data_IF_131860338780
#
_entry.id   IF_131860338780
#
_cell.length_a   1.000
_cell.length_b   1.000
_cell.length_c   1.000
_cell.angle_alpha   90.00
_cell.angle_beta   90.00
_cell.angle_gamma   90.00
#
_symmetry.space_group_name_H-M   'P 1'
#
loop_
_entity.id
_entity.type
_entity.pdbx_description
1 polymer ?
#
# COMPACT_ATOMS: atom_id res chain seq x y z
N UNK A 1 3.90 10.84 3.89
CA UNK A 1 2.96 10.00 3.13
C UNK A 1 2.13 9.46 3.20
N UNK A 2 0.64 9.27 2.90
CA UNK A 2 0.17 7.97 3.40
C UNK A 2 0.19 6.91 2.99
N UNK A 3 -0.10 5.47 3.08
CA UNK A 3 0.54 3.91 2.88
C UNK A 3 -0.36 3.40 3.88
N UNK A 4 -0.04 2.02 2.83
CA UNK A 4 -0.26 0.70 3.66
C UNK A 4 -2.50 0.99 3.87
N UNK A 5 -3.22 0.59 5.17
CA UNK A 5 -4.29 0.72 5.07
C UNK A 5 -4.95 1.79 4.51
N UNK A 6 -4.39 3.12 5.05
CA UNK A 6 -4.92 3.93 4.93
C UNK A 6 -4.92 4.25 3.41
N UNK A 7 -3.87 4.40 2.53
CA UNK A 7 -3.91 4.82 1.01
C UNK A 7 -5.10 3.12 0.43
N UNK A 8 -4.76 2.20 1.09
CA UNK A 8 -6.30 1.17 0.82
C UNK A 8 -7.14 1.65 0.67
N UNK A 9 -7.39 2.56 1.73
CA UNK A 9 -8.69 2.86 2.18
C UNK A 9 -9.09 4.12 1.18
N UNK A 10 -8.42 5.32 1.25
CA UNK A 10 -8.35 6.33 -0.27
C UNK A 10 -8.61 5.38 -1.20
N UNK A 11 -7.99 4.24 -1.87
CA UNK A 11 -8.50 4.15 -3.21
C UNK A 11 -9.57 3.09 -2.88
N UNK A 12 -10.52 3.11 -2.12
CA UNK A 12 -11.88 2.37 -1.80
C UNK A 12 -11.69 0.79 -2.04
N UNK A 13 -10.53 0.17 -1.60
CA UNK A 13 -10.07 -1.26 -1.60
C UNK A 13 -10.10 -2.11 -0.37
N UNK A 14 -10.72 -1.29 0.55
CA UNK A 14 -10.99 -1.83 1.95
C UNK A 14 -12.22 -1.76 2.40
N UNK A 15 -12.60 -2.15 3.11
CA UNK A 15 -13.87 -1.56 3.85
C UNK A 15 -13.47 -1.36 6.00
N UNK A 16 -11.81 -1.87 5.92
CA UNK A 16 -11.60 -1.43 7.38
C UNK A 16 -10.97 0.03 7.62
N UNK A 17 -11.89 0.60 8.87
CA UNK A 17 -11.18 1.64 9.12
C UNK A 17 -10.56 1.75 10.01
N UNK A 18 -9.71 2.21 9.68
CA UNK A 18 -8.13 2.32 10.38
C UNK A 18 -8.08 2.50 11.62
N UNK A 19 -8.10 2.37 12.39
CA UNK A 19 -7.75 3.09 13.93
C UNK A 19 -6.87 4.25 14.06
N UNK A 20 -5.80 4.18 13.19
CA UNK A 20 -4.78 5.07 12.94
C UNK A 20 -4.45 5.35 11.52
N UNK A 21 -3.80 6.30 11.11
CA UNK A 21 -3.40 6.77 10.01
C UNK A 21 -2.24 6.55 10.20
N UNK A 22 -1.80 5.54 8.67
CA UNK A 22 -0.72 4.65 8.13
C UNK A 22 0.12 5.99 7.12
N UNK A 23 1.37 6.55 8.22
CA UNK A 23 2.12 7.35 7.38
C UNK A 23 4.16 6.44 6.91
N UNK A 24 4.59 6.97 5.72
CA UNK A 24 5.39 6.56 5.21
C UNK A 24 6.86 7.22 5.67
N UNK A 25 7.48 7.18 6.05
CA UNK A 25 8.87 7.84 6.76
C UNK A 25 10.07 7.29 5.98
N UNK A 26 11.03 7.56 5.58
CA UNK A 26 12.75 7.21 5.72
C UNK A 26 13.28 6.12 6.91
N UNK A 27 13.74 5.22 6.46
CA UNK A 27 14.55 4.89 7.53
C UNK A 27 15.24 5.83 8.22
N UNK A 28 15.83 6.60 8.87
CA UNK A 28 16.28 7.58 8.69
C UNK A 28 15.57 9.00 9.46
N UNK A 29 14.43 9.25 9.44
CA UNK A 29 13.47 10.13 9.68
C UNK A 29 12.80 10.19 11.05
N UNK A 30 12.80 11.56 11.57
CA UNK A 30 12.07 11.59 13.00
C UNK A 30 10.56 11.56 12.63
N UNK A 31 10.10 10.63 13.31
CA UNK A 31 8.94 10.32 13.71
C UNK A 31 7.97 11.89 14.17
N UNK A 32 6.96 12.10 13.02
CA UNK A 32 6.10 12.89 13.39
C UNK A 32 5.34 13.17 14.75
N UNK A 33 5.52 14.06 15.83
CA UNK A 33 5.08 14.12 17.00
C UNK A 33 3.55 14.83 16.66
N UNK A 34 2.55 14.30 16.68
CA UNK A 34 1.15 14.68 16.60
C UNK A 34 0.09 14.00 18.17
N UNK A 35 -0.66 14.90 18.20
CA UNK A 35 -1.61 14.44 19.17
C UNK A 35 -3.13 13.50 18.29
N UNK A 36 -3.33 14.08 17.53
CA UNK A 36 -4.59 13.58 16.82
C UNK A 36 -4.55 13.78 15.23
N UNK A 37 -4.81 13.04 14.43
CA UNK A 37 -5.07 12.09 14.77
C UNK A 37 -4.37 10.62 14.84
N UNK A 38 -4.64 9.86 15.85
CA UNK A 38 -3.71 8.28 16.11
C UNK A 38 -2.70 7.87 15.00
N UNK A 39 -1.12 7.84 14.70
CA UNK A 39 -0.77 7.38 13.65
C UNK A 39 0.19 6.58 13.81
N UNK A 40 0.04 5.38 12.83
CA UNK A 40 1.12 4.45 12.61
C UNK A 40 2.65 4.70 11.57
N UNK A 41 3.63 4.35 12.09
CA UNK A 41 4.52 4.81 11.40
C UNK A 41 5.27 3.50 10.59
N UNK A 42 5.15 3.47 9.13
CA UNK A 42 5.97 2.35 8.65
C UNK A 42 6.99 3.11 7.89
N UNK A 43 8.30 2.07 8.23
CA UNK A 43 9.52 2.79 7.33
C UNK A 43 9.87 2.10 6.17
N UNK A 44 10.15 3.11 4.90
CA UNK A 44 10.73 2.20 3.93
C UNK A 44 11.90 3.03 3.88
N UNK A 45 13.09 1.80 3.12
CA UNK A 45 13.93 2.84 2.63
C UNK A 45 13.59 3.70 1.08
N UNK A 46 14.75 4.46 0.33
CA UNK A 46 14.27 5.35 -0.31
C UNK A 46 13.83 5.23 -1.84
N UNK A 47 14.39 4.33 -2.01
CA UNK A 47 13.49 3.58 -3.79
C UNK A 47 11.99 2.97 -3.39
N UNK A 48 11.87 2.73 -2.01
CA UNK A 48 10.40 2.53 -1.98
C UNK A 48 9.51 3.49 -1.90
N UNK A 49 10.30 4.60 -1.30
CA UNK A 49 9.27 5.83 -1.07
C UNK A 49 9.04 6.38 -2.04
N UNK A 50 9.63 6.58 -3.35
CA UNK A 50 9.72 7.40 -4.50
C UNK A 50 8.71 6.81 -5.09
N UNK A 51 8.29 5.21 -5.57
CA UNK A 51 7.53 4.21 -6.47
C UNK A 51 6.30 4.64 -5.75
N UNK A 52 5.68 5.05 -6.80
CA UNK A 52 4.07 4.85 -7.03
C UNK A 52 3.84 5.77 -5.95
N UNK A 53 4.08 6.82 -6.15
CA UNK A 53 3.51 7.94 -5.74
C UNK A 53 2.33 9.45 -6.08
N UNK A 54 1.36 9.11 -5.60
CA UNK A 54 0.73 10.44 -6.12
C UNK A 54 0.24 11.56 -5.30
N UNK A 55 -0.44 12.86 -6.14
CA UNK A 55 -0.38 14.37 -5.00
C UNK A 55 -2.09 14.23 -5.54
N UNK A 56 -2.37 14.27 -3.96
CA UNK A 56 -4.13 14.32 -4.22
C UNK A 56 -4.36 15.57 -2.98
N UNK A 57 -5.51 16.05 -3.71
CA UNK A 57 -6.05 17.57 -2.87
C UNK A 57 -6.86 16.93 -2.21
N UNK A 58 -6.79 17.34 -0.64
CA UNK A 58 -7.69 17.01 0.01
C UNK A 58 -8.35 18.18 0.73
N UNK A 59 -9.24 18.80 1.14
CA UNK A 59 -9.50 19.94 1.98
C UNK A 59 -8.56 20.65 2.02
N UNK A 60 -8.13 21.34 -0.05
CA UNK A 60 -7.35 22.40 0.09
C UNK A 60 -5.84 21.85 0.03
N UNK A 61 -5.78 20.76 0.76
CA UNK A 61 -4.43 20.50 1.49
C UNK A 61 -3.41 19.40 0.52
N UNK A 62 -2.52 19.63 -0.45
CA UNK A 62 -1.53 18.54 -0.77
C UNK A 62 -1.30 17.40 -0.05
N UNK A 63 -1.90 16.36 -0.66
CA UNK A 63 -1.49 15.09 0.31
C UNK A 63 -0.67 14.11 -0.57
N UNK A 64 0.44 13.87 -0.26
CA UNK A 64 1.32 12.02 -0.74
C UNK A 64 0.70 11.39 -0.85
N UNK A 65 -0.18 10.25 -1.23
CA UNK A 65 -0.80 8.83 -0.93
C UNK A 65 0.25 8.03 -1.96
N UNK A 66 0.33 6.68 -1.79
CA UNK A 66 0.49 5.69 -2.64
C UNK A 66 -0.42 5.24 -3.55
N UNK A 67 0.10 5.07 -5.03
CA UNK A 67 -0.84 4.32 -6.03
C UNK A 67 -1.72 3.00 -5.24
N UNK A 68 -2.55 2.48 -5.91
CA UNK A 68 -3.24 1.37 -5.22
C UNK A 68 -2.54 0.37 -5.10
N UNK A 69 -1.81 0.23 -6.78
CA UNK A 69 -1.23 -1.15 -7.02
C UNK A 69 0.68 -1.39 -6.15
N UNK A 70 0.86 -0.18 -5.62
CA UNK A 70 1.89 0.37 -4.98
C UNK A 70 1.21 0.10 -3.39
N UNK A 71 0.73 0.48 -3.09
CA UNK A 71 0.01 -0.37 -1.85
C UNK A 71 -0.61 -1.30 -1.56
N UNK A 72 -0.62 -1.75 -2.81
CA UNK A 72 -1.35 -3.67 -2.59
C UNK A 72 0.40 -4.46 -2.08
N UNK A 73 1.12 -4.14 -3.21
CA UNK A 73 2.76 -4.74 -3.24
C UNK A 73 3.39 -4.45 -1.29
N UNK A 74 2.99 -3.23 -1.14
CA UNK A 74 4.14 -2.99 0.52
C UNK A 74 2.98 -3.80 1.38
N UNK A 75 2.05 -3.86 1.34
CA UNK A 75 1.06 -4.62 2.34
C UNK A 75 1.39 -6.03 2.64
N UNK A 76 2.06 -6.91 1.07
CA UNK A 76 2.60 -7.75 0.85
C UNK A 76 4.33 -7.57 1.78
N UNK A 77 5.00 -6.66 1.58
CA UNK A 77 5.94 -6.62 1.97
C UNK A 77 5.84 -6.40 3.61
N UNK A 78 5.39 -5.52 4.44
CA UNK A 78 5.01 -5.34 5.35
C UNK A 78 4.00 -5.98 6.23
N UNK A 79 3.78 -7.47 5.51
CA UNK A 79 2.41 -8.24 6.40
C UNK A 79 2.83 -8.32 7.77
N UNK A 80 3.90 -8.59 7.82
CA UNK A 80 4.63 -9.09 9.28
C UNK A 80 3.47 -8.09 10.25
N UNK A 81 3.39 -7.01 9.68
CA UNK A 81 2.86 -5.67 10.44
C UNK A 81 1.18 -5.76 10.48
N UNK A 82 0.99 -5.42 8.78
CA UNK A 82 -0.42 -5.96 8.68
C UNK A 82 -1.35 -6.48 8.45
N UNK A 83 -0.84 -7.63 8.44
CA UNK A 83 -1.89 -9.01 8.31
C UNK A 83 -1.28 -9.58 6.72
N UNK A 84 -1.26 -10.83 6.56
CA UNK A 84 -1.31 -11.72 5.02
C UNK A 84 -2.72 -11.66 4.94
N UNK A 85 -3.50 -11.82 5.12
CA UNK A 85 -5.24 -11.36 5.27
C UNK A 85 -5.37 -10.35 4.52
N UNK A 86 -4.89 -8.91 4.93
CA UNK A 86 -4.78 -7.92 4.66
C UNK A 86 -4.60 -7.42 3.25
N UNK A 87 -3.21 -8.11 2.87
CA UNK A 87 -2.66 -7.61 1.78
C UNK A 87 -3.57 -8.79 0.55
N UNK A 88 -3.93 -10.14 0.85
CA UNK A 88 -4.48 -11.11 0.31
C UNK A 88 -6.09 -10.35 0.06
N UNK A 89 -6.63 -9.65 0.62
CA UNK A 89 -7.77 -9.05 0.43
C UNK A 89 -7.70 -7.84 -1.00
N UNK A 90 -6.86 -6.95 -0.58
CA UNK A 90 -6.53 -5.35 -1.34
C UNK A 90 -5.68 -6.10 -2.02
N UNK A 91 -5.02 -7.42 -2.97
CA UNK A 91 -4.84 -7.96 -3.91
C UNK A 91 -5.83 -8.48 -4.73
N UNK A 92 -7.01 -8.83 -3.88
CA UNK A 92 -8.24 -9.59 -4.72
C UNK A 92 -9.21 -8.54 -5.16
N UNK A 93 -9.26 -7.52 -4.20
CA UNK A 93 -10.31 -6.28 -4.81
C UNK A 93 -9.68 -5.56 -5.22
N UNK A 94 -8.43 -5.26 -5.51
CA UNK A 94 -7.77 -4.46 -6.50
C UNK A 94 -7.55 -5.29 -7.57
N UNK A 95 -7.65 -6.32 -7.75
CA UNK A 95 -8.08 -7.27 -8.77
C UNK A 95 -9.44 -7.10 -9.64
N UNK A 96 -10.40 -7.27 -9.02
CA UNK A 96 -12.09 -7.46 -8.94
C UNK A 96 -12.69 -6.06 -9.72
N UNK A 97 -11.92 -5.12 -8.78
CA UNK A 97 -12.01 -3.71 -8.92
C UNK A 97 -11.58 -2.82 -10.39
N UNK A 98 -10.53 -3.46 -11.43
CA UNK A 98 -9.63 -3.29 -12.07
C UNK A 98 -8.98 -2.23 -11.66
N UNK A 99 -9.12 -1.37 -10.64
CA UNK A 99 -8.28 0.08 -10.34
C UNK A 99 -6.67 -0.36 -10.16
N UNK A 100 -6.35 -1.71 -9.97
CA UNK A 100 -4.85 -1.80 -9.57
C UNK A 100 -4.51 -2.82 -10.83
N UNK A 101 -3.34 -2.08 -12.10
CA UNK A 101 -3.21 -2.71 -13.25
C UNK A 101 -2.03 -3.89 -13.01
N UNK A 102 -2.35 -5.09 -13.15
CA UNK A 102 -1.59 -5.95 -12.73
C UNK A 102 0.06 -5.98 -13.13
N UNK A 103 0.17 -5.43 -14.33
CA UNK A 103 1.63 -5.29 -14.70
C UNK A 103 2.28 -4.23 -13.88
N UNK A 104 1.54 -3.24 -13.04
CA UNK A 104 2.15 -2.17 -12.38
C UNK A 104 2.19 -2.79 -10.83
N UNK A 105 1.80 -3.98 -10.26
CA UNK A 105 2.09 -5.04 -9.42
C UNK A 105 3.17 -5.97 -9.45
N UNK A 106 3.06 -6.67 -10.83
CA UNK A 106 4.50 -7.19 -10.86
C UNK A 106 5.83 -6.00 -11.35
N UNK A 107 5.72 -5.20 -11.48
CA UNK A 107 6.89 -3.66 -11.71
C UNK A 107 6.97 -3.18 -10.42
N UNK A 108 6.12 -2.94 -9.54
CA UNK A 108 6.55 -2.86 -7.96
C UNK A 108 7.13 -3.90 -7.24
N UNK A 109 6.44 -5.29 -7.60
CA UNK A 109 6.77 -6.21 -6.78
C UNK A 109 8.57 -6.63 -7.41
N UNK A 110 8.84 -6.13 -8.30
CA UNK A 110 10.08 -6.75 -8.75
C UNK A 110 10.85 -5.56 -8.45
N UNK A 111 10.84 -4.14 -8.64
CA UNK A 111 11.30 -3.01 -8.02
C UNK A 111 11.62 -3.05 -6.70
N UNK A 112 10.85 -4.13 -6.02
CA UNK A 112 10.80 -3.92 -4.64
C UNK A 112 11.84 -5.53 -4.05
N UNK A 113 11.68 -6.16 -5.06
CA UNK A 113 12.62 -7.11 -4.65
C UNK A 113 11.81 -8.66 -3.85
N UNK A 114 10.73 -8.21 -3.98
CA UNK A 114 9.66 -9.25 -3.48
C UNK A 114 8.31 -9.59 -4.01
N UNK A 115 8.74 -9.63 -5.95
CA UNK A 115 8.12 -10.48 -6.30
C UNK A 115 7.72 -12.47 -6.19
N UNK A 116 9.05 -12.84 -5.58
CA UNK A 116 8.87 -14.03 -5.04
C UNK A 116 7.78 -14.48 -4.08
N UNK A 117 7.80 -13.13 -2.99
CA UNK A 117 6.47 -13.72 -2.26
C UNK A 117 5.21 -13.20 -2.87
N UNK A 118 5.67 -12.25 -3.80
CA UNK A 118 3.91 -12.08 -4.24
C UNK A 118 3.17 -12.92 -5.12
N UNK A 119 3.95 -13.40 -6.33
CA UNK A 119 3.72 -14.23 -6.98
C UNK A 119 2.90 -15.45 -6.83
N UNK A 120 2.84 -16.20 -6.29
CA UNK A 120 2.20 -17.40 -5.79
C UNK A 120 0.64 -17.01 -5.32
N UNK A 121 0.66 -15.94 -4.57
CA UNK A 121 -0.78 -14.94 -4.28
C UNK A 121 -1.73 -14.63 -5.65
N UNK A 122 -0.37 -13.93 -6.69
CA UNK A 122 -0.76 -13.08 -7.89
C UNK A 122 -1.37 -13.89 -8.99
N UNK A 123 -0.17 -15.37 -8.95
CA UNK A 123 -1.05 -16.48 -9.81
C UNK A 123 -2.36 -16.81 -9.40
N UNK A 124 -2.41 -17.40 -8.50
CA UNK A 124 -3.49 -17.77 -7.62
C UNK A 124 -5.16 -16.68 -8.29
N UNK A 125 -5.11 -15.84 -7.78
CA UNK A 125 -6.00 -14.87 -8.23
C UNK A 125 -6.31 -14.68 -9.75
N UNK A 126 -5.02 -14.63 -10.27
CA UNK A 126 -5.13 -14.63 -11.69
C UNK A 126 -5.73 -15.69 -12.33
N UNK A 127 -5.66 -16.73 -11.55
CA UNK A 127 -6.26 -18.28 -12.28
C UNK A 127 -7.91 -18.29 -11.77
N UNK A 128 -8.06 -17.44 -10.59
CA UNK A 128 -9.76 -17.49 -9.92
C UNK A 128 -10.63 -16.39 -10.52
N UNK A 129 -10.04 -15.67 -11.04
CA UNK A 129 -10.46 -14.38 -11.48
C UNK A 129 -10.63 -14.46 -13.10
N UNK A 130 -10.20 -15.15 -13.60
CA UNK A 130 -9.59 -15.17 -15.27
C UNK A 130 -10.87 -15.67 -16.25
#
# INVERSE_FOLDING_TARGET
MICLVSALQFHEITLQLPRSVWIAIGSKDRKPSIDYPPIRVARFGDKALTLGVETYTIDAVPVRIFDLAKSIVDCFRIRNTVGLDVAMEALRTGWRSRKAKPDDIVRYAQALRIWSVVCPYFESVGADEG
#
